data_IF_328847493553
#
_entry.id   IF_328847493553
#
_cell.length_a   1.000
_cell.length_b   1.000
_cell.length_c   1.000
_cell.angle_alpha   90.00
_cell.angle_beta   90.00
_cell.angle_gamma   90.00
#
_symmetry.space_group_name_H-M   'P 1'
#
loop_
_entity.id
_entity.type
_entity.pdbx_description
1 polymer ?
#
# COMPACT_ATOMS: atom_id res chain seq x y z
N UNK A 1 11.84 -3.50 -5.35
CA UNK A 1 10.70 -3.57 -4.47
C UNK A 1 10.92 -2.19 -3.44
N UNK A 2 9.97 -1.50 -3.60
CA UNK A 2 9.85 0.01 -3.03
C UNK A 2 9.12 -0.22 -0.99
N UNK A 3 9.34 1.01 -0.85
CA UNK A 3 8.96 0.56 0.88
C UNK A 3 9.00 2.21 1.35
N UNK A 4 7.94 2.17 2.02
CA UNK A 4 6.99 3.39 2.45
C UNK A 4 6.69 2.87 3.79
N UNK A 5 6.22 4.16 4.19
CA UNK A 5 5.02 3.92 5.36
C UNK A 5 3.51 4.38 5.35
N UNK A 6 2.57 3.34 5.58
CA UNK A 6 0.92 3.47 5.44
C UNK A 6 1.01 4.99 5.95
N UNK A 7 0.69 6.22 5.11
CA UNK A 7 -0.70 7.12 5.39
C UNK A 7 -1.39 7.03 6.27
N UNK A 8 -2.23 6.37 5.49
CA UNK A 8 -3.63 6.44 6.22
C UNK A 8 -4.41 4.87 5.56
N UNK A 9 -5.21 4.49 6.09
CA UNK A 9 -5.55 2.96 5.32
C UNK A 9 -7.31 3.17 6.15
N UNK A 10 -8.41 2.44 5.32
CA UNK A 10 -9.61 2.28 5.53
C UNK A 10 -10.31 1.22 5.55
N UNK A 11 -10.14 0.44 6.56
CA UNK A 11 -10.95 -1.26 5.82
C UNK A 11 -12.19 -1.21 5.34
N UNK A 12 -13.07 -0.19 5.46
CA UNK A 12 -14.81 -0.29 5.58
C UNK A 12 -14.57 0.33 3.79
N UNK A 13 -14.00 1.11 3.91
CA UNK A 13 -14.18 1.16 2.29
C UNK A 13 -13.07 0.51 1.21
N UNK A 14 -12.20 -0.40 1.97
CA UNK A 14 -11.67 -1.64 1.20
C UNK A 14 -9.89 -0.21 0.56
N UNK A 15 -9.73 0.63 1.08
CA UNK A 15 -8.17 1.19 0.35
C UNK A 15 -7.77 1.96 1.74
N UNK A 16 -6.71 2.64 0.82
CA UNK A 16 -5.55 3.45 1.66
C UNK A 16 -3.94 4.43 0.86
N UNK A 17 -3.35 4.76 1.33
CA UNK A 17 -2.09 5.31 0.60
C UNK A 17 -1.07 5.24 1.81
N UNK A 18 -0.32 4.99 0.80
CA UNK A 18 0.79 4.24 1.61
C UNK A 18 2.52 5.54 0.70
N UNK A 19 2.51 6.32 1.85
CA UNK A 19 4.00 7.58 1.77
C UNK A 19 5.36 6.51 1.33
N UNK A 20 5.77 6.54 -0.08
CA UNK A 20 7.42 6.23 -0.46
C UNK A 20 8.07 6.59 0.53
N UNK A 21 9.12 6.12 0.88
CA UNK A 21 10.43 6.47 1.56
C UNK A 21 10.98 7.27 1.07
N UNK A 22 10.56 7.66 -0.07
CA UNK A 22 11.35 9.21 -0.22
C UNK A 22 10.97 9.91 -0.59
N UNK A 23 9.37 10.16 -0.31
CA UNK A 23 8.87 11.35 0.21
C UNK A 23 8.22 11.70 -1.45
N UNK A 24 8.24 11.17 -2.44
CA UNK A 24 7.88 11.57 -3.87
C UNK A 24 6.71 11.64 -4.16
N UNK A 25 5.50 10.49 -3.69
CA UNK A 25 4.39 10.67 -3.82
C UNK A 25 3.85 9.28 -3.15
N UNK A 26 2.16 9.14 -2.79
CA UNK A 26 1.47 8.24 -2.39
C UNK A 26 0.89 7.40 -3.15
N UNK A 27 1.02 6.22 -3.00
CA UNK A 27 0.77 5.39 -3.71
C UNK A 27 -0.34 4.26 -2.89
N UNK A 28 -1.18 4.47 -4.21
CA UNK A 28 -2.70 3.98 -3.66
C UNK A 28 -2.40 2.32 -3.29
N UNK A 29 -2.85 1.52 -2.32
CA UNK A 29 -3.25 0.30 -1.67
C UNK A 29 -4.54 0.18 -1.59
N UNK A 30 -5.08 -1.45 -2.29
CA UNK A 30 -6.30 -1.93 -2.01
C UNK A 30 -6.81 -3.24 -1.38
N UNK A 31 -7.88 -3.33 -0.64
CA UNK A 31 -7.98 -4.50 0.56
C UNK A 31 -7.70 -5.22 -0.03
N UNK A 32 -8.03 -5.55 -1.35
CA UNK A 32 -7.55 -7.41 -1.77
C UNK A 32 -6.23 -7.35 -2.20
N UNK A 33 -4.97 -6.10 -2.12
CA UNK A 33 -3.64 -6.74 -2.05
C UNK A 33 -3.16 -6.67 -0.91
N UNK A 34 -3.75 -6.42 0.25
CA UNK A 34 -3.77 -6.32 1.83
C UNK A 34 -4.15 -8.09 2.29
N UNK A 35 -4.94 -8.24 1.69
CA UNK A 35 -5.60 -9.74 2.20
C UNK A 35 -4.92 -10.86 1.01
N UNK A 36 -4.23 -10.32 0.09
CA UNK A 36 -3.70 -11.20 -0.82
C UNK A 36 -2.15 -11.81 -0.62
N UNK A 37 -1.94 -10.69 0.28
CA UNK A 37 -0.41 -10.62 1.57
C UNK A 37 -0.19 -11.14 2.74
N UNK A 38 -1.49 -12.26 2.84
CA UNK A 38 -1.82 -12.54 4.44
C UNK A 38 -1.86 -11.70 5.62
N UNK A 39 -2.31 -10.31 4.76
CA UNK A 39 -2.57 -9.00 6.56
C UNK A 39 -4.25 -8.89 6.48
N UNK A 40 -4.63 -8.56 7.73
CA UNK A 40 -5.70 -8.30 7.61
C UNK A 40 -6.37 -6.77 7.49
N UNK A 41 -4.75 -5.71 7.53
CA UNK A 41 -5.34 -4.62 7.36
C UNK A 41 -4.33 -4.07 7.25
N UNK A 42 -4.02 -2.74 7.86
CA UNK A 42 -2.53 -1.65 8.14
C UNK A 42 -3.00 -0.76 8.88
N UNK A 43 -1.88 -0.62 9.51
CA UNK A 43 -2.18 0.67 10.98
C UNK A 43 -1.52 1.64 9.99
N UNK A 44 -1.47 2.68 10.64
CA UNK A 44 -1.20 4.33 10.35
C UNK A 44 0.09 4.04 10.85
N UNK A 45 1.03 5.15 10.14
CA UNK A 45 3.22 4.76 9.99
C UNK A 45 3.50 3.17 10.28
N UNK A 46 3.12 2.40 9.71
CA UNK A 46 3.37 1.03 9.34
C UNK A 46 4.13 1.19 8.11
N UNK A 47 5.20 0.66 8.59
CA UNK A 47 6.61 0.46 7.50
C UNK A 47 6.16 -0.77 6.65
N UNK A 48 6.55 -0.68 5.19
CA UNK A 48 6.03 -1.93 4.35
C UNK A 48 6.73 -2.15 3.16
N UNK A 49 7.32 -3.03 2.66
CA UNK A 49 7.83 -3.05 1.43
C UNK A 49 7.20 -3.64 0.77
N UNK A 50 6.93 -3.42 -0.66
CA UNK A 50 5.84 -4.04 -1.15
C UNK A 50 6.19 -3.73 -2.97
N UNK A 51 5.60 -4.26 -4.32
CA UNK A 51 5.77 -4.00 -5.22
C UNK A 51 4.82 -2.80 -5.91
N UNK A 52 5.05 -1.87 -6.80
CA UNK A 52 4.47 -0.89 -7.52
C UNK A 52 3.85 -2.00 -9.10
N UNK A 53 2.46 -1.58 -9.37
CA UNK A 53 1.90 -1.86 -10.55
C UNK A 53 1.00 -1.04 -10.79
N UNK A 54 1.63 -0.70 -12.02
CA UNK A 54 0.08 0.75 -12.68
C UNK A 54 -1.10 -0.28 -13.63
N UNK A 55 -1.75 0.34 -13.02
CA UNK A 55 -3.23 0.14 -13.90
C UNK A 55 -3.46 0.72 -15.32
N UNK A 56 -4.84 0.17 -15.72
CA UNK A 56 -4.90 0.33 -17.18
C UNK A 56 -5.08 1.75 -16.81
N UNK A 57 -5.81 2.72 -16.21
CA UNK A 57 -5.78 3.78 -16.25
C UNK A 57 -4.54 4.54 -15.53
N UNK A 58 -3.16 3.94 -15.59
CA UNK A 58 -2.07 4.61 -15.29
C UNK A 58 -1.90 5.54 -13.63
N UNK A 59 -2.69 4.42 -12.85
CA UNK A 59 -2.58 4.61 -11.28
C UNK A 59 -1.65 3.52 -10.82
N UNK A 60 -0.49 3.97 -10.44
CA UNK A 60 0.29 2.84 -9.70
C UNK A 60 -0.31 3.17 -8.29
N UNK A 61 -0.71 1.24 -7.58
CA UNK A 61 -0.64 0.52 -6.99
C UNK A 61 0.31 -0.40 -6.29
N UNK A 62 0.27 -0.33 -4.98
CA UNK A 62 1.42 -1.56 -3.83
C UNK A 62 0.48 -2.92 -4.01
N UNK A 63 1.24 -3.51 -4.24
CA UNK A 63 1.31 -4.93 -4.22
C UNK A 63 2.09 -5.88 -3.60
N UNK A 64 1.79 -7.11 -3.42
CA UNK A 64 2.55 -7.72 -2.69
C UNK A 64 3.39 -7.33 -1.59
N UNK A 65 2.22 -6.71 -0.20
CA UNK A 65 2.87 -6.24 0.65
C UNK A 65 3.65 -7.13 1.61
N UNK A 66 4.67 -6.51 2.39
CA UNK A 66 5.30 -7.43 3.48
C UNK A 66 5.66 -6.16 4.87
N UNK A 67 5.10 -6.60 5.89
CA UNK A 67 5.49 -5.99 7.06
C UNK A 67 7.02 -5.79 7.43
N UNK A 68 7.44 -4.79 8.13
CA UNK A 68 8.85 -4.80 7.90
C UNK A 68 9.06 -4.42 9.50
#
# INVERSE_FOLDING_TARGET
MATGKVKWFNSQKGFGFIELEDGTQDVFVHITAVQNSGMDGLAENQSLSFELETGQNGKTSAVNLKSL
#
